data_IF_075441993532
#
_entry.id   IF_075441993532
#
_cell.length_a   1.000
_cell.length_b   1.000
_cell.length_c   1.000
_cell.angle_alpha   90.00
_cell.angle_beta   90.00
_cell.angle_gamma   90.00
#
_symmetry.space_group_name_H-M   'P 1'
#
loop_
_entity.id
_entity.type
_entity.pdbx_description
1 polymer ?
#
# COMPACT_ATOMS: atom_id res chain seq x y z
N UNK A 1 16.07 4.45 -16.21
CA UNK A 1 15.36 5.39 -17.38
C UNK A 1 14.80 6.09 -17.41
N UNK A 2 14.29 7.55 -18.24
CA UNK A 2 13.00 7.59 -18.14
C UNK A 2 11.56 7.29 -18.11
N UNK A 3 12.18 6.01 -18.95
CA UNK A 3 10.97 5.40 -19.32
C UNK A 3 10.57 5.01 -18.42
N UNK A 4 11.36 4.21 -17.43
CA UNK A 4 10.93 3.60 -16.23
C UNK A 4 10.14 4.26 -15.31
N UNK A 5 11.03 5.68 -14.92
CA UNK A 5 10.45 6.64 -14.25
C UNK A 5 8.85 7.09 -14.44
N UNK A 6 8.73 6.84 -15.45
CA UNK A 6 7.55 7.80 -15.96
C UNK A 6 6.55 6.49 -15.84
N UNK A 7 6.70 5.52 -15.91
CA UNK A 7 6.13 4.60 -15.96
C UNK A 7 5.68 4.13 -14.43
N UNK A 8 6.54 4.65 -13.43
CA UNK A 8 6.61 4.39 -12.07
C UNK A 8 5.38 5.56 -11.69
N UNK A 9 5.53 7.18 -12.24
CA UNK A 9 4.96 8.44 -12.13
C UNK A 9 3.60 7.80 -12.41
N UNK A 10 3.40 7.14 -13.98
CA UNK A 10 2.16 7.28 -14.36
C UNK A 10 1.23 6.21 -13.14
N UNK A 11 1.78 4.95 -12.55
CA UNK A 11 1.35 4.46 -11.26
C UNK A 11 0.73 5.50 -10.44
N UNK A 12 1.41 6.40 -9.98
CA UNK A 12 1.13 6.82 -8.91
C UNK A 12 -0.14 8.27 -8.83
N UNK A 13 0.34 8.52 -10.45
CA UNK A 13 -0.97 9.51 -10.96
C UNK A 13 -2.29 8.67 -11.08
N UNK A 14 -1.92 7.90 -11.23
CA UNK A 14 -3.68 6.78 -11.47
C UNK A 14 -4.29 6.70 -10.32
N UNK A 15 -2.96 6.55 -9.19
CA UNK A 15 -3.72 6.22 -7.83
C UNK A 15 -4.47 7.35 -7.51
N UNK A 16 -3.61 8.78 -7.45
CA UNK A 16 -3.94 9.76 -7.16
C UNK A 16 -5.20 10.72 -7.67
N UNK A 17 -5.49 10.32 -9.48
CA UNK A 17 -6.50 10.70 -10.05
C UNK A 17 -7.76 9.25 -9.31
N UNK A 18 -7.44 8.17 -9.22
CA UNK A 18 -8.67 7.58 -8.40
C UNK A 18 -8.98 8.02 -6.73
N UNK A 19 -8.12 8.24 -6.37
CA UNK A 19 -8.69 8.62 -5.19
C UNK A 19 -9.51 10.31 -5.25
N UNK A 20 -9.01 10.97 -5.89
CA UNK A 20 -9.61 12.53 -6.40
C UNK A 20 -11.09 12.26 -6.80
N UNK A 21 -10.99 11.13 -7.74
CA UNK A 21 -12.34 10.87 -8.88
C UNK A 21 -12.83 9.29 -8.83
N UNK A 22 -12.69 8.39 -7.75
CA UNK A 22 -13.42 7.07 -7.05
C UNK A 22 -14.59 6.48 -8.01
N UNK A 23 -15.70 7.29 -8.76
CA UNK A 23 -16.53 6.82 -9.07
C UNK A 23 -16.38 6.73 -10.86
N UNK A 24 -15.22 7.85 -11.36
CA UNK A 24 -14.81 7.81 -12.55
C UNK A 24 -13.75 6.61 -13.15
N UNK A 25 -12.84 6.77 -11.64
CA UNK A 25 -11.77 5.80 -12.34
C UNK A 25 -11.68 4.72 -11.86
N UNK A 26 -12.55 3.90 -10.94
CA UNK A 26 -12.58 2.83 -9.98
C UNK A 26 -12.94 1.64 -11.60
N UNK A 27 -12.80 1.57 -12.40
CA UNK A 27 -12.75 0.98 -13.45
C UNK A 27 -11.21 0.23 -13.52
N UNK A 28 -10.12 1.57 -13.35
CA UNK A 28 -8.62 0.64 -13.31
C UNK A 28 -8.22 0.17 -12.49
N UNK A 29 -8.94 -0.32 -11.59
CA UNK A 29 -9.04 -0.74 -10.25
C UNK A 29 -7.96 -2.25 -10.38
N UNK A 30 -8.63 -3.18 -11.29
CA UNK A 30 -8.52 -4.54 -11.80
C UNK A 30 -6.93 -4.81 -12.45
N UNK A 31 -7.06 -3.73 -13.29
CA UNK A 31 -5.47 -2.85 -13.90
C UNK A 31 -4.42 -3.04 -12.93
N UNK A 32 -4.69 -1.85 -11.87
CA UNK A 32 -3.45 -2.07 -10.85
C UNK A 32 -3.15 -3.29 -10.35
N UNK A 33 -4.53 -4.06 -9.83
CA UNK A 33 -4.18 -5.64 -8.83
C UNK A 33 -3.16 -6.10 -9.71
N UNK A 34 -3.64 -6.48 -11.31
CA UNK A 34 -3.36 -6.99 -12.33
C UNK A 34 -1.36 -6.68 -12.19
N UNK A 35 -0.65 -5.38 -12.35
CA UNK A 35 0.32 -5.03 -12.06
C UNK A 35 1.10 -5.50 -10.93
N UNK A 36 0.06 -5.21 -9.77
CA UNK A 36 0.86 -5.98 -8.60
C UNK A 36 1.48 -7.06 -8.64
N UNK A 37 1.23 -7.98 -9.01
CA UNK A 37 1.99 -9.26 -9.54
C UNK A 37 3.25 -8.97 -10.52
N UNK A 38 3.52 -8.29 -10.69
CA UNK A 38 5.08 -7.55 -11.28
C UNK A 38 5.83 -7.29 -10.10
N UNK A 39 6.57 -8.05 -9.59
CA UNK A 39 8.05 -7.52 -8.12
C UNK A 39 8.64 -6.51 -8.72
N UNK A 40 9.04 -6.24 -10.00
CA UNK A 40 9.60 -4.81 -9.68
C UNK A 40 8.60 -3.68 -9.79
N UNK A 41 7.72 -3.76 -9.91
CA UNK A 41 6.59 -2.09 -9.54
C UNK A 41 5.50 -2.74 -8.39
N UNK A 42 5.95 -3.76 -7.66
CA UNK A 42 4.70 -3.97 -6.34
C UNK A 42 5.03 -2.64 -5.28
N UNK A 43 6.19 -2.22 -5.13
CA UNK A 43 6.35 -0.66 -3.70
C UNK A 43 5.28 -0.03 -4.19
N UNK A 44 5.74 0.37 -6.13
CA UNK A 44 4.74 1.83 -6.66
C UNK A 44 3.16 1.48 -6.63
N UNK A 45 3.07 0.27 -6.84
CA UNK A 45 1.34 -0.21 -7.26
C UNK A 45 1.05 -0.48 -5.24
N UNK A 46 1.34 -0.58 -4.50
CA UNK A 46 1.12 -0.87 -3.11
C UNK A 46 1.11 0.80 -2.53
N UNK A 47 1.81 1.35 -2.72
CA UNK A 47 1.81 3.24 -2.50
C UNK A 47 0.34 3.72 -3.52
N UNK A 48 0.32 3.17 -4.76
CA UNK A 48 -1.22 3.70 -5.23
C UNK A 48 -2.45 3.15 -4.64
N UNK A 49 -2.16 1.82 -4.10
CA UNK A 49 -2.92 1.43 -3.32
C UNK A 49 -3.87 1.94 -2.25
N UNK A 50 -2.71 2.26 -1.72
CA UNK A 50 -2.60 2.88 -0.17
C UNK A 50 -3.19 4.02 -0.24
N UNK A 51 -3.10 4.78 -1.02
CA UNK A 51 -3.98 6.36 -1.05
C UNK A 51 -5.37 6.17 -1.88
N UNK A 52 -5.81 4.62 -2.89
CA UNK A 52 -7.32 4.66 -2.96
C UNK A 52 -7.75 4.22 -1.33
N UNK A 53 -7.28 3.00 -0.99
CA UNK A 53 -7.42 2.97 0.33
C UNK A 53 -7.83 3.78 1.44
N UNK A 54 -7.21 4.54 1.77
CA UNK A 54 -6.96 6.04 2.52
C UNK A 54 -8.04 6.77 2.41
N UNK A 55 -8.51 7.29 1.10
CA UNK A 55 -10.00 7.29 0.31
C UNK A 55 -11.00 7.30 0.21
N UNK A 56 -11.35 5.84 -0.27
CA UNK A 56 -12.08 4.66 -0.57
C UNK A 56 -11.91 3.45 0.05
N UNK A 57 -11.91 3.12 1.58
CA UNK A 57 -11.63 1.74 1.58
C UNK A 57 -12.35 0.55 0.89
N UNK A 58 -13.28 1.21 0.79
CA UNK A 58 -14.72 0.13 0.14
C UNK A 58 -14.10 -0.76 -1.07
N UNK A 59 -13.75 0.22 -2.01
CA UNK A 59 -13.40 0.24 -3.35
C UNK A 59 -12.11 -1.28 -3.04
N UNK A 60 -11.26 -1.49 -2.05
CA UNK A 60 -10.02 -2.34 -2.10
C UNK A 60 -10.28 -3.65 -1.56
N UNK A 61 -11.24 -3.34 -0.50
CA UNK A 61 -11.84 -4.08 0.95
C UNK A 61 -11.54 -5.60 0.35
N UNK A 62 -11.89 -6.09 -0.80
CA UNK A 62 -11.79 -7.14 -1.21
C UNK A 62 -10.69 -7.93 -1.73
N UNK A 63 -10.13 -6.96 -1.81
CA UNK A 63 -8.07 -7.49 -2.06
C UNK A 63 -7.36 -7.88 -0.67
N UNK A 64 -8.04 -7.76 0.48
CA UNK A 64 -7.17 -7.97 1.69
C UNK A 64 -6.66 -9.32 1.83
N UNK A 65 -6.95 -9.53 1.67
CA UNK A 65 -6.60 -11.50 2.05
C UNK A 65 -5.32 -11.66 1.20
N UNK A 66 -5.13 -11.36 -0.48
CA UNK A 66 -4.28 -11.59 -1.15
C UNK A 66 -2.69 -10.63 -0.58
N UNK A 67 -3.10 -9.57 0.20
CA UNK A 67 -1.93 -8.61 0.74
C UNK A 67 -1.57 -9.04 2.03
N UNK A 68 -2.16 -10.00 2.70
CA UNK A 68 -1.63 -10.41 4.02
C UNK A 68 -0.03 -11.42 3.71
N UNK A 69 0.31 -11.73 2.74
CA UNK A 69 1.38 -12.44 2.53
C UNK A 69 2.69 -11.56 2.12
N UNK A 70 2.21 -10.03 1.83
CA UNK A 70 2.99 -9.34 1.31
C UNK A 70 3.51 -8.39 2.92
N UNK A 71 3.50 -8.81 3.93
CA UNK A 71 3.27 -8.71 4.94
C UNK A 71 4.76 -9.28 5.64
N UNK A 72 5.28 -10.16 4.63
CA UNK A 72 6.62 -10.74 4.97
C UNK A 72 7.32 -11.10 3.67
N UNK A 73 7.08 -10.42 2.98
CA UNK A 73 7.93 -9.92 1.48
C UNK A 73 9.26 -9.43 2.12
N UNK A 74 10.14 -10.23 1.32
CA UNK A 74 12.01 -9.79 1.48
C UNK A 74 12.56 -7.81 1.59
N UNK A 75 11.27 -7.07 0.89
CA UNK A 75 11.56 -6.09 0.58
C UNK A 75 10.98 -5.25 1.56
N UNK A 76 11.66 -4.46 2.43
CA UNK A 76 10.71 -3.74 3.46
C UNK A 76 9.99 -3.14 3.21
N UNK A 77 9.98 -1.80 1.98
CA UNK A 77 8.91 -0.73 0.94
C UNK A 77 7.74 -1.70 0.73
N UNK A 78 7.66 -2.95 0.47
CA UNK A 78 6.84 -3.57 0.35
C UNK A 78 5.87 -4.20 1.57
N UNK A 79 6.66 -4.37 2.95
CA UNK A 79 6.09 -4.83 3.66
C UNK A 79 5.57 -3.90 4.29
N UNK A 80 5.98 -2.35 4.55
CA UNK A 80 5.61 -1.24 5.37
C UNK A 80 4.66 -0.63 4.02
N UNK A 81 4.36 -0.80 2.69
CA UNK A 81 2.94 -0.10 2.54
C UNK A 81 2.26 -1.05 2.50
N UNK A 82 2.30 -2.36 2.44
CA UNK A 82 0.96 -3.90 3.03
C UNK A 82 0.60 -3.22 4.10
N UNK A 83 1.26 -3.63 5.26
CA UNK A 83 1.21 -2.76 6.21
C UNK A 83 -0.01 -1.54 6.29
N UNK A 84 0.25 -0.32 5.58
CA UNK A 84 -0.02 0.41 5.89
C UNK A 84 -1.96 0.72 4.83
N UNK A 85 -1.86 -0.19 4.20
CA UNK A 85 -2.91 -0.59 3.26
C UNK A 85 -3.87 -1.33 3.61
N UNK A 86 -3.40 -2.49 4.32
CA UNK A 86 -4.07 -3.08 5.25
C UNK A 86 -5.11 -2.42 6.43
N UNK A 87 -4.26 -1.42 7.13
CA UNK A 87 -4.45 -0.18 8.17
C UNK A 87 -5.89 0.28 7.63
N UNK A 88 -5.61 0.55 6.52
CA UNK A 88 -6.75 2.01 6.19
C UNK A 88 -7.71 0.71 5.84
N UNK A 89 -7.73 -0.05 4.87
CA UNK A 89 -8.75 -1.44 4.67
C UNK A 89 -9.53 -1.48 6.02
N UNK A 90 -9.00 -1.48 7.34
CA UNK A 90 -9.31 -2.33 8.64
C UNK A 90 -9.32 -3.50 8.74
N UNK A 91 -8.72 -4.26 7.84
CA UNK A 91 -8.33 -5.45 7.21
C UNK A 91 -7.95 -6.43 8.52
N UNK A 92 -9.18 -6.90 9.50
CA UNK A 92 -9.24 -7.54 10.48
C UNK A 92 -8.47 -8.89 11.04
N UNK A 93 -8.73 -9.21 9.70
CA UNK A 93 -7.99 -10.45 8.94
C UNK A 93 -6.18 -10.83 9.14
N UNK A 94 -6.11 -9.57 9.16
CA UNK A 94 -3.92 -8.94 8.72
C UNK A 94 -4.03 -8.96 10.39
N UNK A 95 -4.95 -8.99 11.34
CA UNK A 95 -4.64 -8.56 12.72
C UNK A 95 -3.03 -9.05 13.39
N UNK A 96 -2.99 -10.14 13.09
CA UNK A 96 -1.92 -11.26 13.82
C UNK A 96 -0.55 -11.08 13.27
N UNK A 97 -0.76 -11.34 12.05
CA UNK A 97 0.63 -11.11 10.73
C UNK A 97 0.58 -9.43 11.57
N UNK A 98 0.31 -8.76 11.34
CA UNK A 98 0.22 -7.67 11.96
C UNK A 98 1.36 -7.19 12.93
N UNK A 99 0.97 -7.92 13.88
CA UNK A 99 1.28 -7.74 15.81
C UNK A 99 2.51 -8.81 15.49
N UNK A 100 2.97 -9.54 14.42
CA UNK A 100 4.38 -9.94 13.98
C UNK A 100 5.31 -8.96 13.86
N UNK A 101 4.83 -7.97 12.86
CA UNK A 101 5.69 -7.03 12.08
C UNK A 101 5.86 -5.62 13.50
N UNK A 102 5.57 -5.93 14.61
CA UNK A 102 5.79 -5.20 15.68
C UNK A 102 7.33 -5.54 16.35
N UNK A 103 7.63 -6.43 15.86
CA UNK A 103 9.66 -6.68 16.14
C UNK A 103 10.29 -6.53 14.94
N UNK A 104 9.82 -6.00 13.49
CA UNK A 104 10.25 -5.49 12.45
C UNK A 104 10.78 -4.13 12.70
N UNK A 105 12.28 -3.83 13.20
CA UNK A 105 12.69 -2.39 13.17
C UNK A 105 13.33 -2.07 11.99
N UNK A 106 12.77 -2.74 10.62
CA UNK A 106 13.99 -2.33 9.45
C UNK A 106 13.43 -0.49 9.04
N UNK A 107 14.13 0.28 8.48
CA UNK A 107 13.98 1.35 8.40
C UNK A 107 13.15 1.63 7.12
N UNK A 108 12.21 2.32 6.99
CA UNK A 108 11.57 2.81 5.78
C UNK A 108 11.52 3.83 5.58
N UNK A 109 11.28 4.69 4.45
CA UNK A 109 11.50 6.18 4.21
C UNK A 109 9.97 5.87 3.47
N UNK A 110 8.75 6.73 3.79
CA UNK A 110 7.19 6.70 3.23
C UNK A 110 6.99 8.33 2.68
N UNK A 111 6.30 8.16 1.65
CA UNK A 111 5.89 9.48 1.37
C UNK A 111 4.14 9.82 2.10
N UNK A 112 3.98 10.83 2.93
CA UNK A 112 2.67 11.31 3.43
C UNK A 112 2.78 12.44 3.15
N UNK A 113 1.56 12.97 3.18
CA UNK A 113 1.58 14.52 3.22
C UNK A 113 2.55 15.32 2.43
N UNK A 114 2.50 14.79 1.68
CA UNK A 114 3.39 15.52 0.44
C UNK A 114 5.03 15.76 1.05
N UNK A 115 5.32 14.77 1.52
CA UNK A 115 6.55 14.59 2.77
C UNK A 115 7.11 13.39 2.71
N UNK A 116 8.30 13.38 2.38
CA UNK A 116 8.88 11.87 2.21
C UNK A 116 9.46 11.59 4.45
N UNK A 117 8.71 10.80 4.95
CA UNK A 117 8.94 10.44 6.07
C UNK A 117 9.84 9.33 6.62
N UNK A 118 10.73 9.27 7.33
CA UNK A 118 11.14 8.19 7.83
C UNK A 118 10.77 7.17 9.05
N UNK A 119 10.75 6.22 8.95
CA UNK A 119 10.11 5.38 10.05
C UNK A 119 10.50 3.68 9.70
N UNK A 120 9.87 3.41 10.82
CA UNK A 120 10.10 1.42 10.44
C UNK A 120 8.89 0.96 10.74
N UNK A 121 9.21 -0.33 10.06
CA UNK A 121 8.31 -1.18 9.97
C UNK A 121 7.37 -1.38 11.14
N UNK A 122 8.00 -1.53 12.21
CA UNK A 122 7.60 -1.75 13.57
C UNK A 122 6.40 -0.50 14.15
N UNK A 123 6.80 0.91 13.53
CA UNK A 123 5.62 2.09 13.96
C UNK A 123 4.87 1.83 13.12
N UNK A 124 4.87 1.59 11.80
CA UNK A 124 4.02 1.62 10.66
C UNK A 124 2.69 0.41 11.33
N UNK A 125 3.48 -0.59 11.62
CA UNK A 125 2.51 -1.59 12.27
C UNK A 125 1.61 -1.42 13.29
N UNK A 126 1.96 -0.52 14.22
CA UNK A 126 1.06 0.45 15.30
C UNK A 126 0.49 0.86 14.84
N UNK A 127 0.72 1.87 13.75
CA UNK A 127 -0.40 2.65 13.32
C UNK A 127 -1.28 1.83 12.76
N UNK A 128 -1.22 0.82 12.08
CA UNK A 128 -2.56 0.11 11.53
C UNK A 128 -2.83 -0.74 12.24
N UNK A 129 -2.93 -1.23 13.08
CA UNK A 129 -3.13 -1.92 14.34
C UNK A 129 -4.00 -1.02 15.40
N UNK A 130 -3.74 0.47 15.06
CA UNK A 130 -4.73 1.03 15.95
C UNK A 130 -5.72 1.30 15.09
N UNK A 131 -6.00 1.22 13.84
CA UNK A 131 -7.04 1.39 12.90
C UNK A 131 -8.21 0.17 12.88
N UNK A 132 -7.45 -1.13 13.01
CA UNK A 132 -8.35 -2.22 13.33
C UNK A 132 -9.55 -2.01 14.21
#
# INVERSE_FOLDING_TARGET
SDTASSSWGSVDAIGEIISALPDHFSGFLPQLVQISRDPSLLPEVLRAMGKIGEARPDLLRRFSYPMIPLLRNPDSEVRGYAAMLLGHLKSYEAKEDLIKLKDDIAPIDIYRAGQTEKTTIHQLAIESLAKL
#
